data_IF_847673058186
#
_entry.id   IF_847673058186
#
_cell.length_a   1.000
_cell.length_b   1.000
_cell.length_c   1.000
_cell.angle_alpha   90.00
_cell.angle_beta   90.00
_cell.angle_gamma   90.00
#
_symmetry.space_group_name_H-M   'P 1'
#
loop_
_entity.id
_entity.type
_entity.pdbx_description
1 polymer ?
#
# COMPACT_ATOMS: atom_id res chain seq x y z
N UNK A 1 -49.79 -11.73 3.86
CA UNK A 1 -48.28 -11.45 2.37
C UNK A 1 -47.13 -11.62 3.32
N UNK A 2 -46.41 -12.37 3.48
CA UNK A 2 -44.76 -11.68 3.92
C UNK A 2 -44.00 -12.07 2.97
N UNK A 3 -43.38 -10.67 2.11
CA UNK A 3 -42.46 -10.82 1.26
C UNK A 3 -41.19 -10.85 2.21
N UNK A 4 -40.47 -12.42 1.79
CA UNK A 4 -39.49 -13.08 2.23
C UNK A 4 -38.48 -12.04 1.39
N UNK A 5 -37.90 -11.28 2.02
CA UNK A 5 -36.33 -10.88 0.92
C UNK A 5 -35.48 -11.96 0.89
N UNK A 6 -35.46 -12.57 -0.33
CA UNK A 6 -34.06 -13.13 -0.95
C UNK A 6 -32.83 -12.60 -0.26
N UNK A 7 -32.55 -12.84 0.58
CA UNK A 7 -31.21 -12.12 0.70
C UNK A 7 -29.69 -12.75 -0.28
N UNK A 8 -29.17 -12.33 -0.95
CA UNK A 8 -28.65 -12.88 -2.05
C UNK A 8 -27.57 -14.00 -1.50
N UNK A 9 -27.80 -15.14 -1.62
CA UNK A 9 -26.49 -15.95 -1.13
C UNK A 9 -25.12 -15.63 -1.29
N UNK A 10 -25.01 -14.46 -2.57
CA UNK A 10 -23.33 -13.71 -2.39
C UNK A 10 -23.51 -12.97 -1.37
N UNK A 11 -23.62 -12.11 -0.70
CA UNK A 11 -23.87 -11.58 -0.14
C UNK A 11 -23.86 -11.79 1.45
N UNK A 12 -24.37 -12.78 1.77
CA UNK A 12 -23.91 -14.23 2.83
C UNK A 12 -23.42 -14.46 3.08
N UNK A 13 -22.47 -14.83 1.70
CA UNK A 13 -21.05 -15.28 1.71
C UNK A 13 -19.75 -14.25 1.71
N UNK A 14 -20.42 -12.88 1.42
CA UNK A 14 -19.25 -11.98 1.56
C UNK A 14 -18.97 -11.61 3.47
N UNK A 15 -20.06 -11.45 3.66
CA UNK A 15 -20.41 -10.64 5.43
C UNK A 15 -19.52 -12.03 6.04
N UNK A 16 -19.70 -13.14 5.98
CA UNK A 16 -19.12 -14.57 6.50
C UNK A 16 -17.23 -14.10 6.41
N UNK A 17 -17.02 -13.47 5.19
CA UNK A 17 -15.45 -13.34 4.68
C UNK A 17 -14.99 -11.81 5.18
N UNK A 18 -15.62 -11.02 5.80
CA UNK A 18 -14.82 -9.67 6.05
C UNK A 18 -13.80 -9.42 7.54
N UNK A 19 -12.91 -8.99 6.82
CA UNK A 19 -11.43 -8.81 8.25
C UNK A 19 -11.75 -7.71 9.12
N UNK A 20 -12.19 -8.32 10.43
CA UNK A 20 -11.88 -7.33 11.46
C UNK A 20 -10.72 -6.51 11.69
N UNK A 21 -10.10 -5.66 11.15
CA UNK A 21 -8.81 -4.58 11.44
C UNK A 21 -8.45 -3.82 13.10
N UNK A 22 -7.59 -3.80 13.23
CA UNK A 22 -7.48 -2.87 14.45
C UNK A 22 -7.07 -1.51 14.16
N UNK A 23 -7.74 -0.78 14.64
CA UNK A 23 -7.72 0.50 14.17
C UNK A 23 -6.89 1.03 15.23
N UNK A 24 -6.14 2.14 14.75
CA UNK A 24 -4.76 3.06 15.42
C UNK A 24 -5.47 4.64 14.97
N UNK A 25 -5.52 5.13 16.41
CA UNK A 25 -5.39 6.55 15.86
C UNK A 25 -4.18 7.18 16.52
N UNK A 26 -3.78 8.20 14.94
CA UNK A 26 -2.48 8.89 15.24
C UNK A 26 -2.26 9.56 16.21
N UNK A 27 -3.51 10.58 16.50
CA UNK A 27 -3.55 11.57 17.40
C UNK A 27 -3.99 11.20 18.56
N UNK A 28 -3.64 10.45 18.85
CA UNK A 28 -3.79 9.52 20.58
C UNK A 28 -3.11 10.29 21.56
N UNK A 29 -3.34 11.09 22.48
CA UNK A 29 -2.65 11.53 23.57
C UNK A 29 -1.84 10.28 24.19
N UNK A 30 -2.53 8.94 24.15
CA UNK A 30 -2.48 7.43 24.47
C UNK A 30 -1.77 6.70 23.86
N UNK A 31 -0.38 7.30 24.13
CA UNK A 31 0.75 6.75 22.66
C UNK A 31 0.87 5.12 23.71
N UNK A 32 1.27 4.66 24.37
CA UNK A 32 1.27 3.16 25.38
C UNK A 32 -0.11 2.58 24.26
N UNK A 33 -1.13 2.80 24.75
CA UNK A 33 -2.24 2.10 23.93
C UNK A 33 -2.29 1.99 22.39
N UNK A 34 -1.94 3.07 21.98
CA UNK A 34 -1.68 3.02 20.48
C UNK A 34 -0.90 2.16 19.92
N UNK A 35 0.78 2.00 20.34
CA UNK A 35 1.81 1.14 20.64
C UNK A 35 1.43 -0.40 20.83
N UNK A 36 0.65 -0.87 21.86
CA UNK A 36 0.13 -1.99 22.50
C UNK A 36 -0.69 -2.14 21.33
N UNK A 37 -2.08 -2.05 20.66
CA UNK A 37 -2.55 -1.54 19.70
C UNK A 37 -2.19 -1.98 17.83
N UNK A 38 -1.03 -1.45 17.88
CA UNK A 38 -0.52 -1.73 16.64
C UNK A 38 0.45 -2.84 16.96
N UNK A 39 1.25 -2.76 18.00
CA UNK A 39 2.13 -4.25 18.43
C UNK A 39 0.75 -5.09 18.04
N UNK A 40 -0.33 -5.54 18.35
CA UNK A 40 -1.21 -6.95 18.57
C UNK A 40 -1.54 -6.66 16.93
N UNK A 41 -1.87 -5.79 16.43
CA UNK A 41 -2.18 -5.68 14.76
C UNK A 41 -1.01 -6.08 13.76
N UNK A 42 0.13 -6.28 14.61
CA UNK A 42 1.25 -6.30 13.41
C UNK A 42 1.73 -8.21 14.15
N UNK A 43 1.11 -8.41 15.30
CA UNK A 43 1.15 -9.82 15.26
C UNK A 43 0.19 -10.59 14.77
N UNK A 44 -0.72 -10.03 14.64
CA UNK A 44 -2.34 -10.78 14.09
C UNK A 44 -2.57 -10.55 12.68
N UNK A 45 -1.94 -9.48 11.81
CA UNK A 45 -2.27 -9.55 10.40
C UNK A 45 -1.53 -8.99 9.94
N UNK A 46 -0.42 -8.02 10.44
CA UNK A 46 0.54 -7.03 9.64
C UNK A 46 -0.62 -6.65 8.95
N UNK A 47 -1.65 -5.94 9.46
CA UNK A 47 -2.73 -5.16 8.93
C UNK A 47 -3.35 -3.87 9.89
N UNK A 48 -3.50 -3.21 9.85
CA UNK A 48 -4.79 -1.99 10.93
C UNK A 48 -5.19 -0.68 9.70
N UNK A 49 -6.24 -0.25 10.40
CA UNK A 49 -6.58 1.20 10.10
C UNK A 49 -5.93 2.16 10.42
N UNK A 50 -5.31 2.87 9.82
CA UNK A 50 -4.84 4.45 10.51
C UNK A 50 -5.59 5.25 10.32
N UNK A 51 -5.77 5.84 11.74
CA UNK A 51 -7.07 7.43 11.49
C UNK A 51 -6.26 8.75 12.18
N UNK A 52 -7.04 9.68 11.61
CA UNK A 52 -6.53 10.98 12.54
C UNK A 52 -4.84 10.98 12.40
N UNK A 53 -4.35 10.90 10.91
CA UNK A 53 -3.63 11.02 10.62
C UNK A 53 -2.98 12.27 10.12
N UNK A 54 -3.50 13.02 10.04
CA UNK A 54 -3.50 14.56 9.91
C UNK A 54 -3.71 15.12 8.17
N UNK A 55 -3.83 14.20 7.78
CA UNK A 55 -4.27 14.37 5.95
C UNK A 55 -5.62 14.81 6.17
N UNK A 56 -6.49 15.84 5.69
CA UNK A 56 -7.60 16.05 5.65
C UNK A 56 -8.80 15.43 4.89
N UNK A 57 -9.43 15.06 4.74
CA UNK A 57 -10.60 14.42 4.32
C UNK A 57 -10.95 15.03 2.66
N UNK A 58 -11.29 16.20 2.53
CA UNK A 58 -10.91 17.27 1.44
C UNK A 58 -9.63 17.04 0.48
N UNK A 59 -8.68 17.17 1.18
CA UNK A 59 -7.16 16.64 0.48
C UNK A 59 -6.97 15.37 -0.39
N UNK A 60 -8.05 14.34 1.00
CA UNK A 60 -7.98 13.23 0.40
C UNK A 60 -8.60 12.77 -0.94
N UNK A 61 -10.14 13.38 -0.72
CA UNK A 61 -10.72 13.46 -2.03
C UNK A 61 -10.18 14.16 -3.63
N UNK A 62 -9.84 14.94 -2.69
CA UNK A 62 -8.80 16.21 -4.18
C UNK A 62 -7.85 14.87 -5.03
N UNK A 63 -7.12 14.40 -4.08
CA UNK A 63 -6.12 13.01 -4.99
C UNK A 63 -7.08 12.18 -5.43
N UNK A 64 -7.82 11.42 -5.40
CA UNK A 64 -8.39 10.69 -5.97
C UNK A 64 -9.28 11.03 -7.10
N UNK A 65 -9.51 12.89 -6.72
CA UNK A 65 -10.14 13.57 -8.39
C UNK A 65 -8.91 13.34 -9.08
N UNK A 66 -7.98 13.71 -8.79
CA UNK A 66 -6.87 13.82 -9.78
C UNK A 66 -6.24 13.08 -9.98
N UNK A 67 -6.26 11.64 -9.69
CA UNK A 67 -5.86 10.49 -9.89
C UNK A 67 -6.81 9.62 -10.62
N UNK A 68 -8.23 10.11 -10.92
CA UNK A 68 -9.35 10.05 -12.08
C UNK A 68 -9.22 10.56 -13.35
N UNK A 69 -8.92 12.07 -13.04
CA UNK A 69 -8.31 12.74 -14.44
C UNK A 69 -7.13 12.42 -15.27
N UNK A 70 -6.37 12.02 -14.59
CA UNK A 70 -5.23 10.95 -15.28
C UNK A 70 -5.54 9.97 -15.96
N UNK A 71 -6.03 9.03 -15.19
CA UNK A 71 -6.57 7.78 -15.85
C UNK A 71 -7.78 7.99 -16.95
N UNK A 72 -8.26 8.94 -16.95
CA UNK A 72 -9.76 9.56 -17.77
C UNK A 72 -9.29 10.03 -19.12
N UNK A 73 -8.02 10.14 -19.83
CA UNK A 73 -7.00 11.28 -20.69
C UNK A 73 -6.98 9.65 -21.38
N UNK A 74 -7.17 10.25 -22.26
CA UNK A 74 -6.94 9.17 -23.91
C UNK A 74 -5.88 8.34 -23.53
N UNK A 75 -5.84 7.42 -24.15
CA UNK A 75 -4.70 6.19 -24.27
C UNK A 75 -3.62 6.94 -24.80
N UNK A 76 -3.85 7.15 -26.21
CA UNK A 76 -2.67 8.27 -26.87
C UNK A 76 -1.68 8.79 -25.65
N UNK A 77 -2.36 9.81 -24.79
CA UNK A 77 -1.45 11.15 -24.08
C UNK A 77 -1.14 10.00 -22.95
N UNK A 78 -1.85 9.07 -22.45
CA UNK A 78 -1.56 8.06 -20.87
C UNK A 78 0.12 7.42 -21.69
N UNK A 79 -0.01 7.15 -22.90
CA UNK A 79 1.16 6.65 -23.58
C UNK A 79 2.68 7.03 -23.81
N UNK A 80 2.01 8.55 -23.58
CA UNK A 80 3.81 9.52 -23.64
C UNK A 80 4.42 9.60 -22.15
N UNK A 81 3.41 9.26 -21.50
CA UNK A 81 4.26 9.27 -20.04
C UNK A 81 4.21 8.05 -19.37
N UNK A 82 4.92 6.76 -20.31
CA UNK A 82 5.40 5.44 -19.98
C UNK A 82 6.55 5.69 -18.83
N UNK A 83 6.14 4.84 -18.04
CA UNK A 83 6.93 4.28 -16.82
C UNK A 83 8.69 4.01 -17.32
N UNK A 84 9.32 4.76 -17.09
CA UNK A 84 11.13 4.86 -17.78
C UNK A 84 11.25 3.60 -16.83
N UNK A 85 13.34 3.93 -17.23
CA UNK A 85 13.39 2.88 -16.23
C UNK A 85 13.60 2.75 -15.00
N UNK A 86 13.47 4.21 -14.34
CA UNK A 86 13.58 4.65 -12.79
C UNK A 86 12.51 4.09 -12.32
N UNK A 87 11.37 3.40 -12.82
CA UNK A 87 10.09 3.20 -12.49
C UNK A 87 9.23 5.05 -12.34
N UNK A 88 9.17 5.61 -13.13
CA UNK A 88 8.60 6.94 -13.37
C UNK A 88 7.28 6.69 -14.36
N UNK A 89 6.24 7.06 -13.82
CA UNK A 89 5.34 6.95 -14.95
C UNK A 89 4.04 6.12 -15.22
N UNK A 90 3.31 6.12 -15.98
CA UNK A 90 2.53 5.30 -16.76
C UNK A 90 2.90 3.77 -16.69
N UNK A 91 1.88 3.06 -16.45
CA UNK A 91 1.61 1.77 -16.58
C UNK A 91 0.43 1.12 -16.85
N UNK A 92 0.71 0.38 -18.20
CA UNK A 92 -0.34 0.23 -18.90
C UNK A 92 -1.44 -1.23 -18.41
N UNK A 93 -2.90 -1.57 -18.39
CA UNK A 93 -3.21 -2.85 -17.82
C UNK A 93 -2.65 -3.43 -18.22
N UNK A 94 -2.29 -5.10 -17.34
CA UNK A 94 -1.68 -6.17 -17.45
C UNK A 94 -0.04 -6.22 -18.16
N UNK A 95 0.19 -4.49 -17.55
CA UNK A 95 1.83 -4.49 -17.70
C UNK A 95 2.79 -5.26 -16.15
N UNK A 96 2.02 -5.27 -14.83
CA UNK A 96 2.55 -6.16 -13.97
C UNK A 96 2.02 -7.36 -13.51
N UNK A 97 2.67 -8.66 -13.50
CA UNK A 97 2.69 -9.55 -13.16
C UNK A 97 2.81 -10.28 -11.83
N UNK A 98 1.74 -10.17 -10.68
CA UNK A 98 2.57 -10.41 -9.47
C UNK A 98 2.44 -11.60 -8.90
N UNK A 99 1.70 -12.73 -9.30
CA UNK A 99 0.96 -13.86 -8.90
C UNK A 99 1.61 -14.88 -10.05
N UNK A 100 3.02 -15.31 -10.84
CA UNK A 100 3.07 -15.63 -11.84
C UNK A 100 2.62 -17.63 -11.77
N UNK A 101 2.52 -17.97 -10.84
CA UNK A 101 2.11 -18.91 -10.63
C UNK A 101 0.44 -19.36 -10.74
N UNK A 102 -0.32 -18.51 -10.45
CA UNK A 102 -2.04 -18.72 -10.36
C UNK A 102 -2.38 -17.66 -10.88
N UNK A 103 -1.63 -16.63 -12.24
CA UNK A 103 -2.45 -15.49 -12.68
C UNK A 103 -2.15 -16.55 -14.82
N UNK A 104 -2.72 -16.19 -15.48
CA UNK A 104 -3.09 -16.68 -16.53
C UNK A 104 -2.40 -14.94 -17.55
N UNK A 105 -2.89 -14.33 -16.99
CA UNK A 105 -2.40 -12.51 -17.76
C UNK A 105 -1.95 -11.82 -16.64
N UNK A 106 -1.34 -10.82 -16.92
CA UNK A 106 -0.79 -9.65 -15.73
C UNK A 106 -2.24 -9.12 -15.25
N UNK A 107 -1.79 -7.81 -14.42
CA UNK A 107 -2.79 -7.55 -13.33
C UNK A 107 -3.95 -6.73 -14.09
N UNK A 108 -5.43 -6.87 -13.99
CA UNK A 108 -6.03 -6.19 -14.72
C UNK A 108 -6.21 -4.39 -14.05
N UNK A 109 -5.43 -3.95 -14.02
CA UNK A 109 -4.99 -2.65 -13.28
C UNK A 109 -4.03 -1.89 -14.56
N UNK A 110 -4.25 -0.55 -14.07
CA UNK A 110 -3.13 0.67 -14.96
C UNK A 110 -2.87 0.93 -13.56
N UNK A 111 -1.74 1.94 -14.30
CA UNK A 111 -1.44 2.77 -13.20
C UNK A 111 -0.30 3.75 -12.81
N UNK A 112 0.03 4.63 -11.82
CA UNK A 112 0.93 5.95 -12.30
C UNK A 112 1.75 6.25 -11.48
N UNK A 113 3.97 5.59 -11.37
CA UNK A 113 4.72 6.03 -10.02
C UNK A 113 4.70 7.02 -10.13
N UNK A 114 5.28 8.25 -9.06
CA UNK A 114 5.62 8.68 -8.39
C UNK A 114 6.79 8.50 -7.20
N UNK A 115 7.38 8.77 -7.40
CA UNK A 115 9.08 9.04 -6.62
C UNK A 115 9.42 10.06 -5.67
N UNK A 116 10.48 10.46 -5.05
CA UNK A 116 11.18 11.49 -4.60
C UNK A 116 11.88 11.54 -5.55
N UNK A 117 11.39 12.87 -6.17
CA UNK A 117 12.23 14.03 -7.00
C UNK A 117 13.45 14.22 -7.19
N UNK A 118 14.33 13.57 -8.06
CA UNK A 118 15.92 13.79 -7.69
C UNK A 118 16.26 14.27 -9.32
N UNK A 119 17.11 15.51 -9.35
CA UNK A 119 17.20 15.95 -10.32
C UNK A 119 18.48 14.88 -11.21
N UNK A 120 18.21 15.46 -12.77
CA UNK A 120 19.25 14.62 -13.25
C UNK A 120 20.93 14.95 -13.04
N UNK A 121 20.98 15.85 -12.41
CA UNK A 121 22.80 16.33 -12.59
C UNK A 121 22.81 15.79 -10.48
N UNK A 122 21.91 15.39 -9.79
CA UNK A 122 22.45 14.74 -8.77
C UNK A 122 23.18 13.77 -9.22
N UNK A 123 24.09 13.47 -7.68
CA UNK A 123 25.13 12.38 -7.74
C UNK A 123 24.12 11.01 -7.75
N UNK A 124 23.59 10.81 -7.00
CA UNK A 124 21.94 9.86 -6.71
C UNK A 124 21.55 9.66 -7.97
N UNK A 125 21.43 9.99 -8.62
CA UNK A 125 20.63 9.76 -10.03
C UNK A 125 21.01 8.56 -10.51
N UNK A 126 22.02 7.81 -10.72
CA UNK A 126 23.04 6.92 -11.27
C UNK A 126 22.20 5.78 -10.36
N UNK A 127 21.81 5.91 -9.09
CA UNK A 127 21.29 4.81 -8.30
C UNK A 127 19.98 4.29 -8.64
N UNK A 128 19.29 2.80 -8.38
CA UNK A 128 17.98 2.66 -8.82
C UNK A 128 17.01 3.11 -8.24
N UNK A 129 15.60 3.56 -8.41
CA UNK A 129 14.69 4.25 -8.14
C UNK A 129 14.95 5.62 -8.08
N UNK A 130 15.92 6.61 -8.52
CA UNK A 130 16.73 7.78 -7.79
C UNK A 130 16.39 8.59 -9.91
N UNK A 131 15.72 9.32 -10.01
CA UNK A 131 16.01 10.14 -11.10
C UNK A 131 14.14 11.02 -11.11
N UNK A 132 14.30 11.74 -11.90
CA UNK A 132 13.54 12.95 -11.94
C UNK A 132 12.04 11.94 -11.93
N UNK A 133 10.50 12.47 -12.12
CA UNK A 133 9.72 12.11 -12.51
C UNK A 133 8.86 12.04 -13.81
N UNK A 134 8.03 11.88 -14.12
CA UNK A 134 7.46 11.86 -15.49
C UNK A 134 6.13 13.00 -15.19
N UNK A 135 6.08 13.82 -15.32
CA UNK A 135 4.85 14.53 -15.38
C UNK A 135 4.35 14.53 -16.33
N UNK A 136 2.68 14.71 -16.36
CA UNK A 136 2.18 15.45 -17.24
C UNK A 136 2.28 16.67 -17.34
N UNK A 137 1.76 17.12 -18.88
CA UNK A 137 2.13 18.75 -19.33
C UNK A 137 0.55 19.20 -18.13
N UNK A 138 1.22 20.49 -17.35
CA UNK A 138 0.36 21.50 -17.32
C UNK A 138 -0.37 22.01 -18.06
N UNK A 139 -0.81 22.03 -19.21
CA UNK A 139 -2.09 22.65 -19.72
C UNK A 139 -3.07 21.57 -20.20
N UNK A 140 -2.63 20.67 -20.10
CA UNK A 140 -3.39 19.05 -19.73
C UNK A 140 -3.89 18.32 -18.39
N UNK A 141 -3.06 18.89 -17.69
CA UNK A 141 -3.20 18.85 -16.15
C UNK A 141 -2.82 20.05 -15.47
N UNK A 142 -3.20 20.68 -15.02
CA UNK A 142 -3.05 22.03 -14.16
C UNK A 142 -2.89 21.51 -13.04
N UNK A 143 -2.22 21.98 -11.92
CA UNK A 143 -2.06 21.89 -10.67
C UNK A 143 -2.06 20.54 -10.02
N UNK A 144 -1.75 18.85 -11.35
CA UNK A 144 -1.40 17.95 -10.84
C UNK A 144 -0.68 17.92 -9.83
N UNK A 145 0.54 17.89 -10.63
CA UNK A 145 1.93 17.99 -10.17
C UNK A 145 2.02 18.64 -8.52
N UNK A 146 1.64 19.69 -8.19
CA UNK A 146 1.73 20.17 -7.11
C UNK A 146 0.89 19.54 -6.43
N UNK A 147 -0.21 19.36 -6.28
CA UNK A 147 -1.12 18.06 -5.80
C UNK A 147 -0.39 16.80 -5.66
N UNK A 148 -0.09 16.30 -6.32
CA UNK A 148 0.61 14.92 -6.08
C UNK A 148 2.16 15.11 -5.03
N UNK A 149 2.96 16.04 -5.01
CA UNK A 149 4.31 16.53 -4.66
C UNK A 149 3.40 16.86 -3.29
N UNK A 150 2.45 17.42 -3.10
CA UNK A 150 1.96 17.75 -1.65
C UNK A 150 1.91 16.37 -1.21
N UNK A 151 0.78 16.18 -1.67
CA UNK A 151 0.66 14.45 -0.97
C UNK A 151 1.42 14.01 -0.73
N UNK A 152 3.03 13.34 -1.98
CA UNK A 152 3.62 12.39 -1.25
C UNK A 152 4.75 13.09 0.33
N UNK A 153 4.41 14.35 0.02
CA UNK A 153 5.20 15.05 1.59
C UNK A 153 4.56 14.46 2.73
N UNK A 154 2.99 14.84 2.54
CA UNK A 154 2.51 14.32 4.12
C UNK A 154 1.78 13.07 3.92
N UNK A 155 2.46 12.13 3.40
CA UNK A 155 1.75 10.75 3.33
C UNK A 155 3.64 9.90 4.27
N UNK A 156 4.46 10.80 3.73
CA UNK A 156 5.77 10.47 4.20
C UNK A 156 5.75 10.84 5.71
N UNK A 157 5.09 12.60 5.88
CA UNK A 157 5.27 12.46 7.32
C UNK A 157 4.69 11.30 8.43
N UNK A 158 3.32 11.35 7.47
CA UNK A 158 2.26 10.04 8.29
C UNK A 158 3.19 8.37 8.35
N UNK A 159 3.85 8.30 7.64
CA UNK A 159 4.67 7.21 7.48
C UNK A 159 6.21 7.34 8.33
N UNK A 160 6.27 8.32 8.99
CA UNK A 160 7.39 8.16 9.77
C UNK A 160 6.67 8.20 10.83
N UNK A 161 5.60 9.17 11.14
CA UNK A 161 4.62 8.67 12.71
C UNK A 161 4.36 7.41 12.24
N UNK A 162 4.43 6.39 11.99
CA UNK A 162 3.63 5.38 12.00
C UNK A 162 5.45 3.97 12.27
N UNK A 163 6.00 4.93 11.52
CA UNK A 163 7.58 4.29 12.09
C UNK A 163 8.37 4.58 13.57
N UNK A 164 8.07 5.35 14.25
CA UNK A 164 8.07 5.62 15.58
C UNK A 164 7.06 5.18 16.48
N UNK A 165 5.96 4.36 16.01
CA UNK A 165 4.98 3.75 16.74
C UNK A 165 5.51 1.97 16.29
N UNK A 166 5.84 1.92 15.29
CA UNK A 166 6.22 0.47 15.23
C UNK A 166 7.97 0.72 16.21
N UNK A 167 8.89 1.23 15.58
CA UNK A 167 10.00 1.36 16.97
C UNK A 167 9.87 1.06 18.63
N UNK A 168 8.65 1.73 18.84
CA UNK A 168 8.28 1.56 20.53
C UNK A 168 7.61 0.11 20.69
N UNK A 169 6.60 -0.57 19.69
CA UNK A 169 6.33 -2.10 19.44
C UNK A 169 7.21 -2.99 19.49
N UNK A 170 8.58 -2.74 19.00
CA UNK A 170 9.61 -3.37 19.05
C UNK A 170 10.37 -3.17 19.76
N UNK A 171 10.02 -2.36 21.30
CA UNK A 171 10.74 -2.07 22.06
C UNK A 171 12.57 -1.27 22.32
N UNK A 172 12.44 -0.44 21.15
CA UNK A 172 13.31 0.38 20.91
C UNK A 172 13.02 2.31 21.04
N UNK A 173 14.22 2.82 21.05
CA UNK A 173 14.13 4.07 20.52
C UNK A 173 12.49 4.81 19.37
N UNK A 174 11.83 6.03 20.33
CA UNK A 174 11.19 6.20 18.90
C UNK A 174 11.28 6.96 17.82
N UNK A 175 12.75 7.37 17.70
CA UNK A 175 13.78 7.92 16.44
C UNK A 175 14.54 7.07 15.65
N UNK A 176 14.26 5.64 16.44
CA UNK A 176 15.71 4.56 15.81
C UNK A 176 15.23 4.68 14.18
N UNK A 177 14.44 4.12 13.45
CA UNK A 177 13.98 4.58 12.28
C UNK A 177 14.63 5.96 11.34
N UNK A 178 14.75 6.72 12.17
CA UNK A 178 14.35 8.05 11.43
C UNK A 178 16.53 8.63 11.10
N UNK A 179 17.18 7.73 10.91
CA UNK A 179 18.48 7.68 11.19
C UNK A 179 18.99 7.41 9.55
N UNK A 180 19.46 8.27 8.98
CA UNK A 180 19.90 8.55 7.54
C UNK A 180 19.80 7.11 6.97
N UNK A 181 20.71 6.29 7.30
CA UNK A 181 20.75 4.97 6.86
C UNK A 181 19.46 4.20 6.71
N UNK A 182 18.63 4.61 7.39
CA UNK A 182 17.41 3.82 7.68
C UNK A 182 16.21 4.46 6.61
N UNK A 183 15.49 5.42 7.80
CA UNK A 183 14.11 6.09 6.97
C UNK A 183 14.32 7.85 6.75
N UNK A 184 15.64 7.88 7.32
CA UNK A 184 15.82 9.40 7.29
C UNK A 184 16.18 10.13 5.74
N UNK A 185 16.17 9.33 4.47
CA UNK A 185 15.98 9.57 3.43
C UNK A 185 15.47 7.84 2.65
N UNK A 186 15.13 8.01 2.90
CA UNK A 186 13.61 6.88 2.62
C UNK A 186 13.71 6.66 0.51
N UNK A 187 13.52 5.37 0.33
CA UNK A 187 12.72 5.11 -0.73
C UNK A 187 11.14 5.65 -0.72
N UNK A 188 11.08 6.10 -1.17
CA UNK A 188 9.47 6.65 -1.52
C UNK A 188 8.67 6.68 -2.58
N UNK A 189 7.66 6.10 -2.57
CA UNK A 189 6.96 5.73 -4.20
C UNK A 189 5.26 5.82 -3.93
N UNK A 190 4.81 7.02 -4.24
CA UNK A 190 3.58 7.13 -4.66
C UNK A 190 2.84 6.58 -5.74
N UNK A 191 1.70 5.51 -5.96
CA UNK A 191 1.33 5.14 -6.75
C UNK A 191 -0.39 5.04 -6.93
N UNK A 192 -0.96 5.76 -7.65
CA UNK A 192 -2.19 5.94 -8.28
C UNK A 192 -2.52 4.57 -8.69
N UNK A 193 -3.51 4.13 -8.69
CA UNK A 193 -4.08 2.45 -9.37
C UNK A 193 -5.52 2.97 -9.53
N UNK A 194 -6.08 2.71 -11.08
CA UNK A 194 -7.25 2.30 -11.46
C UNK A 194 -7.66 1.10 -12.06
N UNK A 195 -8.55 0.35 -11.26
CA UNK A 195 -9.07 -1.01 -11.78
C UNK A 195 -9.78 -1.01 -12.56
N UNK A 196 -10.30 -1.44 -13.90
CA UNK A 196 -11.57 -0.99 -14.82
C UNK A 196 -12.74 -2.13 -13.86
N UNK A 197 -13.68 -1.97 -14.27
CA UNK A 197 -14.80 -2.19 -13.93
C UNK A 197 -15.10 -3.55 -14.24
N UNK A 198 -14.03 -4.74 -14.44
CA UNK A 198 -14.13 -6.37 -14.90
C UNK A 198 -14.33 -6.97 -13.58
N UNK A 199 -14.86 -8.10 -13.93
CA UNK A 199 -15.14 -8.90 -12.56
C UNK A 199 -13.76 -9.86 -12.41
N UNK A 200 -13.12 -10.11 -11.70
CA UNK A 200 -12.21 -10.97 -11.06
C UNK A 200 -13.07 -12.73 -11.10
N UNK A 201 -12.20 -13.53 -11.88
CA UNK A 201 -12.03 -14.97 -11.85
C UNK A 201 -11.08 -15.57 -10.94
N UNK A 202 -10.75 -16.08 -10.08
CA UNK A 202 -9.65 -16.63 -8.96
C UNK A 202 -9.20 -17.93 -9.80
N UNK A 203 -10.16 -18.95 -10.06
CA UNK A 203 -10.36 -19.91 -10.44
C UNK A 203 -9.57 -20.32 -12.06
N UNK A 204 -10.06 -18.48 -13.07
CA UNK A 204 -9.64 -18.98 -14.25
C UNK A 204 -7.95 -18.09 -14.36
N UNK A 205 -7.14 -17.67 -12.76
CA UNK A 205 -6.30 -16.92 -12.90
C UNK A 205 -6.36 -15.29 -13.09
N UNK A 206 -7.19 -14.60 -13.12
CA UNK A 206 -7.92 -13.32 -13.53
C UNK A 206 -8.27 -12.37 -12.06
N UNK A 207 -7.18 -11.39 -11.92
CA UNK A 207 -7.18 -10.96 -10.59
C UNK A 207 -6.92 -8.78 -10.89
N UNK A 208 -7.50 -8.59 -9.84
CA UNK A 208 -7.29 -6.98 -10.05
C UNK A 208 -6.03 -6.87 -10.25
N UNK A 209 -5.53 -7.83 -8.87
CA UNK A 209 -4.34 -7.33 -8.62
C UNK A 209 -3.75 -8.92 -7.63
N UNK A 210 -2.82 -9.59 -8.58
CA UNK A 210 -2.36 -10.79 -7.64
C UNK A 210 -1.90 -10.90 -6.76
N UNK A 211 -1.80 -11.97 -6.20
CA UNK A 211 -1.14 -12.39 -4.79
C UNK A 211 0.14 -11.92 -4.57
N UNK A 212 0.31 -11.20 -3.32
CA UNK A 212 1.73 -10.98 -3.22
C UNK A 212 2.14 -10.45 -1.78
N UNK A 213 3.39 -10.53 -1.25
CA UNK A 213 3.66 -9.24 -0.17
C UNK A 213 4.19 -7.91 -0.70
N UNK A 214 4.44 -6.95 -0.01
CA UNK A 214 4.90 -5.92 0.03
C UNK A 214 6.33 -6.07 0.03
N UNK A 215 6.87 -4.93 -0.88
CA UNK A 215 8.59 -5.70 -0.54
C UNK A 215 9.22 -4.65 0.89
N UNK A 216 8.86 -3.70 1.23
CA UNK A 216 9.43 -2.48 1.62
C UNK A 216 9.50 -2.84 3.17
N UNK A 217 9.56 -1.56 3.81
CA UNK A 217 8.88 -1.34 5.33
C UNK A 217 7.64 -1.53 5.71
N UNK A 218 6.66 -0.30 5.15
CA UNK A 218 5.28 -0.14 5.39
C UNK A 218 4.93 0.09 4.07
N UNK A 219 3.22 0.32 4.12
CA UNK A 219 3.10 0.23 2.90
C UNK A 219 1.19 1.22 3.79
N UNK A 220 1.13 2.31 3.09
CA UNK A 220 0.18 3.02 3.15
C UNK A 220 -1.16 3.09 2.08
N UNK A 221 -1.81 2.71 2.06
CA UNK A 221 -3.10 2.37 1.14
C UNK A 221 -4.38 3.10 1.07
N UNK A 222 -4.67 4.03 0.72
CA UNK A 222 -6.15 4.29 0.65
C UNK A 222 -6.62 3.72 -1.02
N UNK A 223 -8.47 3.98 0.03
CA UNK A 223 -9.16 3.50 -1.32
C UNK A 223 -10.29 3.91 -0.97
N UNK A 224 -11.17 4.46 -2.62
CA UNK A 224 -12.42 4.71 -2.60
C UNK A 224 -13.22 3.75 -1.92
N UNK A 225 -14.51 3.61 -2.14
CA UNK A 225 -15.84 2.47 -1.29
C UNK A 225 -15.69 1.58 -1.96
N UNK A 226 -15.07 1.12 -3.18
CA UNK A 226 -15.44 0.00 -3.65
C UNK A 226 -14.38 -1.07 -2.79
N UNK A 227 -14.91 -2.24 -2.51
CA UNK A 227 -14.22 -3.08 -2.16
C UNK A 227 -13.36 -4.11 -2.86
N UNK A 228 -12.15 -4.62 -2.71
CA UNK A 228 -11.64 -5.54 -3.67
C UNK A 228 -10.23 -5.96 -2.45
N UNK A 229 -9.84 -5.50 -1.67
CA UNK A 229 -8.46 -5.87 -1.34
C UNK A 229 -9.17 -7.12 -0.37
N UNK A 230 -8.44 -8.27 -0.42
CA UNK A 230 -8.32 -9.53 0.19
C UNK A 230 -6.64 -9.48 0.83
N UNK A 231 -7.25 -9.97 2.61
CA UNK A 231 -5.76 -10.78 2.99
C UNK A 231 -5.76 -11.98 3.20
N UNK A 232 -4.92 -12.66 2.90
CA UNK A 232 -4.20 -13.76 3.46
C UNK A 232 -4.22 -14.45 4.66
N UNK A 233 -5.24 -15.33 5.68
CA UNK A 233 -5.69 -15.47 6.70
C UNK A 233 -5.11 -16.40 7.01
N UNK A 234 -4.67 -17.42 6.38
CA UNK A 234 -4.14 -18.68 6.06
C UNK A 234 -3.49 -19.07 4.88
N UNK A 235 -1.82 -18.91 4.59
CA UNK A 235 -1.24 -18.91 3.39
C UNK A 235 -1.12 -20.38 3.38
N UNK A 236 -1.27 -21.24 4.25
CA UNK A 236 -0.68 -22.83 4.73
C UNK A 236 -1.74 -23.49 4.04
N UNK A 237 -3.27 -23.50 4.25
CA UNK A 237 -4.60 -23.68 4.17
C UNK A 237 -4.86 -24.19 2.45
N UNK A 238 -5.33 -25.54 1.91
CA UNK A 238 -5.37 -25.63 0.26
C UNK A 238 -7.06 -25.81 0.78
N UNK A 239 -7.48 -24.98 0.36
CA UNK A 239 -7.06 -23.54 -0.51
C UNK A 239 -7.23 -22.49 0.76
N UNK A 240 -6.65 -21.51 0.08
CA UNK A 240 -5.40 -20.61 1.23
C UNK A 240 -7.30 -19.88 1.57
N UNK A 241 -7.20 -19.67 2.94
CA UNK A 241 -8.29 -18.75 3.73
C UNK A 241 -7.99 -17.30 2.80
N UNK A 242 -8.59 -16.67 2.70
CA UNK A 242 -8.85 -15.02 2.00
C UNK A 242 -9.97 -14.70 2.86
N UNK A 243 -9.87 -13.32 3.51
CA UNK A 243 -10.73 -12.46 4.09
C UNK A 243 -10.56 -10.88 3.53
N UNK A 244 -11.93 -10.01 2.80
CA UNK A 244 -12.17 -8.94 2.20
C UNK A 244 -11.79 -8.02 3.41
N UNK A 245 -10.97 -7.14 3.35
CA UNK A 245 -10.76 -5.55 3.97
C UNK A 245 -11.85 -4.50 3.45
N UNK A 246 -12.89 -3.88 4.31
CA UNK A 246 -13.75 -3.38 4.27
C UNK A 246 -13.15 -1.52 4.33
N UNK A 247 -13.24 -1.16 3.05
CA UNK A 247 -12.61 0.52 2.95
C UNK A 247 -13.22 1.20 4.39
N UNK A 248 -12.36 2.31 4.72
CA UNK A 248 -12.86 2.77 6.00
C UNK A 248 -12.66 4.43 5.58
N UNK A 249 -13.66 5.49 4.75
CA UNK A 249 -13.47 6.82 4.49
C UNK A 249 -12.31 7.55 5.36
N UNK A 250 -11.88 8.50 4.99
CA UNK A 250 -10.77 9.38 5.58
C UNK A 250 -9.70 8.28 6.89
N UNK A 251 -9.37 6.84 6.29
CA UNK A 251 -8.37 6.09 7.05
C UNK A 251 -7.44 5.36 5.79
N UNK A 252 -6.55 5.21 6.28
CA UNK A 252 -5.23 4.45 5.73
C UNK A 252 -5.62 3.03 5.98
N UNK A 253 -5.35 2.15 5.09
CA UNK A 253 -5.29 0.68 5.55
C UNK A 253 -3.68 0.81 5.64
N UNK A 254 -3.07 0.00 6.18
CA UNK A 254 -1.67 0.46 6.64
C UNK A 254 -1.31 -1.68 6.41
N UNK A 255 0.08 -2.31 6.03
CA UNK A 255 0.35 -3.16 5.79
C UNK A 255 2.11 -3.14 5.96
N UNK A 256 2.02 -4.19 6.56
CA UNK A 256 3.98 -4.54 6.56
C UNK A 256 4.69 -5.07 5.91
N UNK A 257 5.63 -4.50 5.19
CA UNK A 257 6.49 -5.32 4.16
C UNK A 257 7.34 -6.21 4.78
N UNK A 258 8.08 -6.87 3.82
CA UNK A 258 8.82 -7.93 3.85
C UNK A 258 10.37 -7.58 4.57
N UNK A 259 10.96 -6.23 4.48
CA UNK A 259 11.66 -5.91 5.46
C UNK A 259 11.74 -5.86 6.36
N UNK A 260 10.45 -5.24 7.03
CA UNK A 260 10.06 -5.17 8.60
C UNK A 260 9.71 -6.59 8.80
N UNK A 261 9.47 -7.01 8.06
CA UNK A 261 9.44 -9.17 8.50
C UNK A 261 10.68 -9.25 8.72
N UNK A 262 11.67 -8.92 7.74
CA UNK A 262 12.98 -9.39 8.65
C UNK A 262 13.71 -8.86 9.31
N UNK A 263 13.47 -7.61 9.42
CA UNK A 263 13.82 -6.87 11.03
C UNK A 263 13.08 -7.00 12.03
N UNK A 264 12.55 -7.49 12.13
CA UNK A 264 11.79 -8.27 13.43
C UNK A 264 11.90 -9.47 13.38
N UNK A 265 12.93 -9.93 12.59
CA UNK A 265 12.91 -12.02 13.15
C UNK A 265 11.74 -12.65 12.76
N UNK A 266 10.91 -12.18 11.88
CA UNK A 266 9.53 -12.78 11.29
C UNK A 266 8.79 -12.47 12.86
N UNK A 267 8.76 -11.53 13.93
CA UNK A 267 7.50 -11.45 14.75
C UNK A 267 6.56 -10.47 14.58
N UNK A 268 6.83 -9.58 13.59
CA UNK A 268 5.74 -8.80 12.67
C UNK A 268 5.81 -9.42 11.33
N UNK A 269 4.83 -9.66 11.10
CA UNK A 269 4.22 -10.76 9.51
C UNK A 269 3.53 -9.54 8.53
N UNK A 270 4.74 -10.00 7.20
CA UNK A 270 4.20 -9.47 6.01
C UNK A 270 3.28 -10.53 5.03
N UNK A 271 2.36 -9.75 4.99
CA UNK A 271 1.15 -10.75 4.64
C UNK A 271 0.70 -10.53 3.35
N UNK A 272 0.51 -11.40 2.33
CA UNK A 272 0.12 -11.68 1.39
C UNK A 272 -1.14 -11.03 1.44
N UNK A 273 -2.09 -10.62 0.24
CA UNK A 273 -2.88 -10.07 -0.32
C UNK A 273 -2.91 -9.71 -1.64
N UNK A 274 -4.19 -9.69 -2.09
CA UNK A 274 -4.54 -9.23 -3.41
C UNK A 274 -5.92 -8.13 -3.69
N UNK A 275 -6.32 -8.16 -4.69
CA UNK A 275 -7.29 -7.54 -4.95
C UNK A 275 -8.00 -8.36 -6.60
N UNK A 276 -9.92 -8.18 -5.95
CA UNK A 276 -10.80 -8.75 -6.58
C UNK A 276 -11.49 -7.48 -7.48
N UNK A 277 -11.83 -7.47 -8.07
CA UNK A 277 -12.41 -6.59 -9.29
C UNK A 277 -14.10 -7.00 -8.94
N UNK A 278 -15.04 -6.48 -8.82
CA UNK A 278 -16.10 -7.19 -8.53
C UNK A 278 -17.42 -6.22 -9.80
N UNK A 279 -16.78 -5.77 -10.94
CA UNK A 279 -17.52 -5.01 -11.93
C UNK A 279 -17.75 -3.80 -12.14
N UNK A 280 -17.40 -2.95 -11.47
CA UNK A 280 -17.10 -1.88 -10.75
C UNK A 280 -15.35 -1.04 -10.71
N UNK A 281 -15.78 0.18 -11.15
CA UNK A 281 -14.52 0.74 -11.22
C UNK A 281 -13.58 0.64 -9.60
N UNK A 282 -12.77 0.61 -9.90
CA UNK A 282 -12.26 1.38 -8.37
C UNK A 282 -10.67 1.88 -8.65
N UNK A 283 -10.84 2.60 -7.49
CA UNK A 283 -9.31 3.61 -7.48
C UNK A 283 -8.73 3.36 -6.03
N UNK A 284 -7.49 3.32 -6.02
CA UNK A 284 -6.74 3.48 -4.57
C UNK A 284 -5.55 3.94 -4.65
N UNK A 285 -4.97 4.50 -4.18
CA UNK A 285 -3.99 5.37 -3.78
C UNK A 285 -2.50 5.00 -2.70
N UNK A 286 -1.40 4.32 -2.88
CA UNK A 286 -0.43 3.21 -2.45
C UNK A 286 0.78 4.14 -1.94
N UNK A 287 0.96 4.42 -1.16
CA UNK A 287 2.49 5.15 -0.50
C UNK A 287 3.30 3.98 -0.13
N UNK A 288 4.27 3.61 -1.02
CA UNK A 288 5.40 2.26 -0.59
C UNK A 288 6.30 3.50 0.29
N UNK A 289 6.81 2.98 1.26
CA UNK A 289 7.93 2.89 1.83
C UNK A 289 9.16 2.08 2.52
N UNK A 290 10.70 2.10 1.64
CA UNK A 290 11.39 1.52 1.94
C UNK A 290 12.64 2.58 2.46
N UNK A 291 13.69 1.63 3.42
CA UNK A 291 14.85 2.28 3.90
C UNK A 291 15.56 2.70 2.47
N UNK A 292 16.53 3.74 3.13
CA UNK A 292 17.17 4.41 1.89
C UNK A 292 18.32 3.32 1.28
N UNK A 293 18.87 3.19 -0.24
CA UNK A 293 19.34 2.97 -1.06
C UNK A 293 20.35 1.81 0.23
N UNK A 294 21.40 2.20 1.16
CA UNK A 294 22.38 2.13 1.42
C UNK A 294 22.10 1.37 2.71
N UNK A 295 20.71 1.03 3.29
CA UNK A 295 20.43 0.39 4.54
C UNK A 295 20.63 -0.70 4.39
N UNK A 296 21.27 -1.79 5.28
CA UNK A 296 21.35 -3.07 5.72
C UNK A 296 20.10 -3.40 6.32
N UNK A 297 19.23 -4.48 6.01
CA UNK A 297 18.18 -4.96 7.01
C UNK A 297 18.85 -6.09 7.45
N UNK A 298 19.31 -5.69 8.96
CA UNK A 298 19.82 -7.31 9.73
C UNK A 298 18.43 -6.86 10.75
N UNK A 299 18.36 -8.78 11.29
CA UNK A 299 17.73 -8.75 12.13
C UNK A 299 17.95 -7.83 13.75
N UNK A 300 16.44 -7.12 14.22
CA UNK A 300 17.23 -6.02 15.34
C UNK A 300 17.37 -6.66 16.79
N UNK A 301 18.16 -5.86 17.70
CA UNK A 301 18.91 -6.62 18.58
C UNK A 301 17.57 -7.05 19.86
N UNK A 302 16.34 -6.31 19.59
CA UNK A 302 15.49 -6.61 20.00
C UNK A 302 14.35 -7.70 20.15
N UNK A 303 14.39 -8.46 18.32
CA UNK A 303 14.23 -9.06 17.84
C UNK A 303 14.60 -10.66 17.99
N UNK A 304 16.12 -10.88 18.65
CA UNK A 304 16.72 -12.04 18.57
C UNK A 304 16.33 -12.21 20.27
N UNK A 305 17.02 -13.89 20.55
CA UNK A 305 16.95 -14.49 21.32
C UNK A 305 17.62 -15.84 21.31
N UNK A 306 18.25 -17.10 22.01
CA UNK A 306 18.75 -18.23 22.22
C UNK A 306 17.83 -18.97 21.29
N UNK A 307 16.29 -18.45 21.04
CA UNK A 307 14.86 -19.71 21.22
C UNK A 307 15.00 -19.08 19.69
N UNK A 308 15.01 -17.66 19.38
CA UNK A 308 14.94 -17.34 18.01
C UNK A 308 16.11 -16.80 17.77
N UNK A 309 17.29 -17.15 17.25
CA UNK A 309 18.04 -16.52 16.51
C UNK A 309 17.86 -16.12 15.06
N UNK A 310 19.21 -14.88 15.08
CA UNK A 310 18.49 -14.08 13.60
C UNK A 310 18.41 -15.51 12.40
N UNK A 311 17.59 -14.69 11.78
CA UNK A 311 17.13 -15.91 10.56
C UNK A 311 18.31 -14.85 9.13
#
# INVERSE_FOLDING_TARGET
>A
MVNSIEVNEQELQISAKISTLNCIDLSSPDIQSSVSRLKQACLDSGFFHLINHGINEEFMDEIFAQSKRLFDLPMEEKMKLLKNEKHRGYTPVLDQHLDPVNQIHGDYKEGYFIGIEVPDDDPDTNKPFYGPNVWPPSDILPAWRETMERYHREALDVARAVARLIALALDLDGDFFDQPEMLGKPLATLRLLHYEGRTSEPAKGIFGAGAHSDFGFITLLATDSTLGLQICKDKDAKPQVWEYVPPLKGAFIVNLGDMLERWSNGIFRSTLHRVLCRGQDRYSIVYFVEPSHDCIVECLPTCQSTENPPK
#
